data_IF_254637594291
#
_entry.id   IF_254637594291
#
_cell.length_a   1.000
_cell.length_b   1.000
_cell.length_c   1.000
_cell.angle_alpha   90.00
_cell.angle_beta   90.00
_cell.angle_gamma   90.00
#
_symmetry.space_group_name_H-M   'P 1'
#
loop_
_entity.id
_entity.type
_entity.pdbx_description
1 polymer ?
#
# COMPACT_ATOMS: atom_id res chain seq x y z
N UNK A 1 3.33 -12.25 15.75
CA UNK A 1 4.15 -12.21 15.28
C UNK A 1 4.61 -10.79 16.05
N UNK A 2 3.93 -9.93 15.84
CA UNK A 2 4.46 -8.43 16.12
C UNK A 2 5.22 -8.26 17.31
N UNK A 3 4.69 -9.19 18.26
CA UNK A 3 4.99 -9.11 19.96
C UNK A 3 6.45 -9.75 19.78
N UNK A 4 6.90 -10.42 19.13
CA UNK A 4 8.30 -11.07 19.09
C UNK A 4 9.10 -9.99 18.85
N UNK A 5 9.09 -9.16 17.61
CA UNK A 5 9.79 -8.02 17.33
C UNK A 5 9.60 -7.29 18.53
N UNK A 6 8.80 -6.57 18.82
CA UNK A 6 8.80 -5.62 20.22
C UNK A 6 9.69 -6.53 21.24
N UNK A 7 9.64 -7.57 21.88
CA UNK A 7 10.61 -8.50 22.69
C UNK A 7 11.82 -8.29 22.14
N UNK A 8 12.15 -8.84 20.83
CA UNK A 8 13.33 -8.37 20.91
C UNK A 8 13.75 -6.83 20.73
N UNK A 9 13.52 -6.33 20.18
CA UNK A 9 13.68 -4.62 20.60
C UNK A 9 14.26 -4.33 22.06
N UNK A 10 13.50 -4.67 23.08
CA UNK A 10 13.23 -4.54 24.33
C UNK A 10 14.92 -5.32 24.78
N UNK A 11 15.06 -6.78 24.37
CA UNK A 11 16.34 -7.38 24.54
C UNK A 11 17.39 -7.19 24.51
N UNK A 12 17.48 -6.18 23.66
CA UNK A 12 18.57 -5.09 22.77
C UNK A 12 18.57 -4.72 23.14
N UNK A 13 17.77 -3.69 24.05
CA UNK A 13 17.71 -2.43 25.05
C UNK A 13 17.94 -1.51 23.39
N UNK A 14 17.36 -1.60 22.55
CA UNK A 14 17.03 0.17 21.61
C UNK A 14 15.94 0.51 22.37
N UNK A 15 16.68 1.75 22.26
CA UNK A 15 15.52 3.48 22.70
C UNK A 15 14.54 2.86 22.08
N UNK A 16 13.24 3.22 22.44
CA UNK A 16 11.94 3.41 21.66
C UNK A 16 11.50 5.01 22.54
N UNK A 17 10.90 5.45 22.12
CA UNK A 17 10.72 7.02 22.03
C UNK A 17 9.08 6.64 21.69
N UNK A 18 7.81 6.20 22.79
CA UNK A 18 6.63 5.95 22.48
C UNK A 18 5.93 7.55 22.88
N UNK A 19 5.18 7.71 21.72
CA UNK A 19 4.27 9.14 21.94
C UNK A 19 4.98 10.00 21.67
N UNK A 20 5.76 9.86 20.59
CA UNK A 20 6.80 10.91 20.20
C UNK A 20 6.43 10.72 18.43
N UNK A 21 5.83 12.08 17.79
CA UNK A 21 5.87 12.34 16.35
C UNK A 21 7.47 13.31 15.58
N UNK A 22 7.48 12.06 14.85
CA UNK A 22 8.35 12.93 13.76
C UNK A 22 7.81 13.72 12.76
N UNK A 23 8.33 15.52 13.11
CA UNK A 23 7.41 16.41 12.74
C UNK A 23 7.81 16.91 10.90
N UNK A 24 9.42 16.83 11.22
CA UNK A 24 10.12 16.77 10.04
C UNK A 24 12.01 16.48 9.89
N UNK A 25 12.25 16.05 8.94
CA UNK A 25 14.15 15.73 8.74
C UNK A 25 13.96 16.62 7.70
N UNK A 26 15.24 17.04 7.76
CA UNK A 26 16.68 17.52 6.63
C UNK A 26 17.23 17.16 5.54
N UNK A 27 18.01 17.46 4.99
CA UNK A 27 19.11 16.29 4.14
C UNK A 27 20.15 16.41 4.77
N UNK A 28 20.14 16.96 6.19
CA UNK A 28 21.75 16.31 6.90
C UNK A 28 20.91 15.67 7.96
N UNK A 29 19.88 14.80 8.00
CA UNK A 29 19.11 13.81 8.66
C UNK A 29 19.36 14.48 10.22
N UNK A 30 18.93 15.94 10.01
CA UNK A 30 18.42 16.03 11.08
C UNK A 30 16.87 16.47 11.77
N UNK A 31 16.72 15.89 12.62
CA UNK A 31 14.91 15.33 12.97
C UNK A 31 14.12 16.02 14.25
N UNK A 32 13.56 16.97 13.87
CA UNK A 32 12.27 17.49 14.83
C UNK A 32 11.53 16.45 15.28
N UNK A 33 10.90 16.25 16.36
CA UNK A 33 10.57 14.88 16.87
C UNK A 33 9.64 15.96 18.35
N UNK A 34 8.12 16.08 18.21
CA UNK A 34 7.55 16.48 18.99
C UNK A 34 6.95 15.45 20.13
N UNK A 35 6.67 15.70 21.35
CA UNK A 35 6.13 14.57 22.69
C UNK A 35 5.49 15.35 23.34
N UNK A 36 4.98 14.94 24.68
CA UNK A 36 4.17 15.42 25.97
C UNK A 36 5.71 16.31 26.32
N UNK A 37 6.51 16.62 26.15
CA UNK A 37 7.68 16.82 26.82
C UNK A 37 7.92 18.14 26.27
N UNK A 38 7.40 18.08 24.86
CA UNK A 38 7.73 19.46 24.13
C UNK A 38 8.38 19.10 22.64
N UNK A 39 9.52 19.87 21.94
CA UNK A 39 10.11 20.01 20.83
C UNK A 39 11.60 19.20 20.96
N UNK A 40 11.93 18.53 20.60
CA UNK A 40 13.25 17.93 20.57
C UNK A 40 13.86 18.04 19.20
N UNK A 41 15.37 18.40 19.16
CA UNK A 41 16.35 17.72 17.79
C UNK A 41 17.05 16.79 17.85
N UNK A 42 17.26 16.07 16.87
CA UNK A 42 17.96 14.80 16.74
C UNK A 42 18.50 14.64 15.82
N UNK A 43 19.87 14.78 15.90
CA UNK A 43 20.83 14.33 14.59
C UNK A 43 21.24 12.70 14.55
N UNK A 44 20.63 12.36 13.51
CA UNK A 44 21.07 10.49 12.87
C UNK A 44 22.44 10.50 12.08
N UNK A 45 22.81 9.93 12.24
CA UNK A 45 24.08 9.17 11.40
C UNK A 45 23.47 8.40 10.16
N UNK A 46 22.58 8.29 10.92
CA UNK A 46 21.75 7.04 9.59
C UNK A 46 20.04 7.17 9.35
N UNK A 47 18.87 7.41 9.15
CA UNK A 47 17.83 6.95 9.22
C UNK A 47 16.99 5.83 8.23
N UNK A 48 15.86 5.31 9.04
CA UNK A 48 15.37 4.32 8.08
C UNK A 48 13.57 5.18 7.91
N UNK A 49 13.04 4.97 6.99
CA UNK A 49 11.84 5.43 6.87
C UNK A 49 11.17 4.11 6.44
N UNK A 50 10.32 3.99 7.97
CA UNK A 50 9.08 2.85 8.03
C UNK A 50 7.71 3.28 8.27
N UNK A 51 7.66 4.51 8.39
CA UNK A 51 6.38 4.83 8.61
C UNK A 51 5.02 4.04 7.83
N UNK A 52 4.96 3.40 6.91
CA UNK A 52 3.56 2.52 6.65
C UNK A 52 3.50 2.63 5.30
N UNK A 53 2.10 3.26 5.69
CA UNK A 53 0.49 3.63 4.13
C UNK A 53 -0.78 4.05 5.33
N UNK A 54 -1.07 4.58 4.86
CA UNK A 54 -2.38 4.77 5.16
C UNK A 54 -3.98 4.23 3.99
N UNK A 55 -5.05 4.21 4.46
CA UNK A 55 -5.88 4.30 3.09
C UNK A 55 -6.74 5.32 2.76
N UNK A 56 -6.58 5.18 1.20
CA UNK A 56 -7.33 6.53 1.00
C UNK A 56 -8.75 6.22 0.98
N UNK A 57 -9.23 7.93 1.90
CA UNK A 57 -10.49 8.35 2.19
C UNK A 57 -11.51 8.79 1.24
N UNK A 58 -12.84 8.72 1.35
CA UNK A 58 -13.43 9.37 0.66
C UNK A 58 -12.84 10.95 -0.27
N UNK A 59 -12.81 11.70 0.78
CA UNK A 59 -11.55 12.70 0.50
C UNK A 59 -11.04 12.59 -0.20
N UNK A 60 -10.01 11.76 -0.46
CA UNK A 60 -9.16 11.25 -1.45
C UNK A 60 -9.45 10.67 -3.07
N UNK A 61 -10.20 10.09 -2.62
CA UNK A 61 -11.12 9.71 -3.96
C UNK A 61 -12.18 10.44 -4.51
N UNK A 62 -11.95 11.95 -4.28
CA UNK A 62 -13.13 12.91 -4.23
C UNK A 62 -14.68 12.22 -4.47
N UNK A 63 -15.17 11.49 -3.65
CA UNK A 63 -16.17 10.89 -4.04
C UNK A 63 -17.77 11.63 -3.60
N UNK A 64 -18.07 12.08 -4.92
CA UNK A 64 -18.96 12.70 -4.83
C UNK A 64 -21.05 12.86 -4.05
N UNK A 65 -21.39 13.53 -3.31
CA UNK A 65 -22.45 13.66 -2.64
C UNK A 65 -22.23 14.45 -1.55
N UNK A 66 -22.69 13.78 0.23
CA UNK A 66 -23.29 14.33 0.86
C UNK A 66 -21.85 13.54 1.78
N UNK A 67 -21.89 14.56 2.79
CA UNK A 67 -21.34 13.61 4.17
C UNK A 67 -21.75 12.75 5.00
N UNK A 68 -22.17 12.28 5.64
CA UNK A 68 -23.18 11.21 6.56
C UNK A 68 -22.51 10.69 7.16
N UNK A 69 -22.26 10.13 8.73
CA UNK A 69 -22.13 9.10 9.11
C UNK A 69 -22.54 7.60 8.41
N UNK A 70 -21.51 6.78 8.90
CA UNK A 70 -21.39 5.85 7.88
C UNK A 70 -20.55 5.38 6.44
N UNK A 71 -19.67 6.38 6.38
CA UNK A 71 -19.01 6.18 5.42
C UNK A 71 -17.40 5.85 6.34
N UNK A 72 -16.73 4.90 5.65
CA UNK A 72 -15.65 4.13 6.82
C UNK A 72 -14.42 3.94 5.60
N UNK A 73 -13.16 3.99 5.86
CA UNK A 73 -12.26 3.00 5.02
C UNK A 73 -12.48 1.33 5.47
N UNK A 74 -11.96 0.53 4.99
CA UNK A 74 -11.92 -0.71 5.49
C UNK A 74 -11.48 -1.18 6.41
N UNK A 75 -9.72 -0.62 6.86
CA UNK A 75 -9.40 -0.76 7.92
C UNK A 75 -9.98 -0.30 9.16
N UNK A 76 -10.26 0.73 9.21
CA UNK A 76 -11.61 1.66 9.69
C UNK A 76 -12.02 0.67 10.55
N UNK A 77 -13.20 -0.06 9.71
CA UNK A 77 -14.05 -0.47 10.18
C UNK A 77 -13.49 -2.05 10.72
N UNK A 78 -12.36 -2.62 10.48
CA UNK A 78 -11.73 -3.87 10.90
C UNK A 78 -11.39 -3.31 12.50
N UNK A 79 -11.09 -2.17 12.45
CA UNK A 79 -10.18 -1.78 13.87
C UNK A 79 -11.51 -1.79 14.60
N UNK A 80 -12.75 -1.43 14.43
CA UNK A 80 -14.11 -1.24 15.37
C UNK A 80 -14.68 -2.55 15.23
N UNK A 81 -14.57 -3.02 14.28
CA UNK A 81 -15.58 -4.70 14.50
C UNK A 81 -14.49 -5.77 15.13
N UNK A 82 -13.61 -5.84 14.85
CA UNK A 82 -12.08 -6.91 15.09
C UNK A 82 -11.55 -6.72 16.65
N UNK A 83 -11.36 -5.36 17.34
CA UNK A 83 -10.73 -4.53 18.14
C UNK A 83 -11.40 -3.84 19.05
N UNK A 84 -12.46 -3.66 18.95
CA UNK A 84 -13.44 -2.68 19.72
C UNK A 84 -14.94 -3.11 20.07
N UNK A 85 -15.01 -4.62 19.07
CA UNK A 85 -15.99 -5.08 19.36
C UNK A 85 -17.47 -4.80 19.17
N UNK A 86 -17.31 -3.08 18.14
CA UNK A 86 -18.62 -2.42 17.47
C UNK A 86 -18.79 -2.28 16.17
N UNK A 87 -20.15 -2.68 15.93
CA UNK A 87 -20.51 -2.85 14.46
C UNK A 87 -21.00 -1.70 13.77
N UNK A 88 -20.27 -1.84 12.42
CA UNK A 88 -20.33 -0.14 11.57
C UNK A 88 -21.46 0.05 11.84
N UNK A 89 -22.29 -0.81 10.64
CA UNK A 89 -23.37 -0.52 10.44
C UNK A 89 -24.44 -2.54 10.10
N UNK A 90 -25.19 -1.97 8.99
CA UNK A 90 -26.28 -3.59 8.74
C UNK A 90 -26.21 -4.01 7.77
N UNK A 91 -26.01 -3.19 6.91
CA UNK A 91 -26.48 -2.96 5.14
C UNK A 91 -25.21 -2.57 4.49
N UNK A 92 -24.34 -3.16 4.12
CA UNK A 92 -23.29 -2.80 3.25
C UNK A 92 -22.83 -2.95 1.93
N UNK A 93 -22.18 -1.36 1.86
CA UNK A 93 -21.41 -1.49 0.26
C UNK A 93 -20.11 -1.77 0.36
N UNK A 94 -19.31 -2.58 -0.47
CA UNK A 94 -18.12 -2.17 -0.62
C UNK A 94 -17.85 -1.44 -1.38
N UNK A 95 -17.13 -0.21 -1.74
CA UNK A 95 -16.12 0.15 -3.35
C UNK A 95 -14.89 0.04 -3.13
N UNK A 96 -14.17 -0.93 -4.08
CA UNK A 96 -12.79 -1.26 -4.31
C UNK A 96 -12.96 -2.74 -3.73
N UNK A 97 -12.31 -3.63 -4.41
CA UNK A 97 -11.95 -5.35 -4.51
C UNK A 97 -10.46 -5.39 -3.42
N UNK A 98 -10.00 -4.41 -3.38
CA UNK A 98 -8.54 -4.78 -2.32
C UNK A 98 -8.84 -5.74 -1.08
N UNK A 99 -8.01 -6.64 -0.90
CA UNK A 99 -8.24 -7.41 0.29
C UNK A 99 -9.07 -7.11 1.43
N UNK A 100 -8.28 -5.93 2.24
CA UNK A 100 -9.04 -5.86 3.42
C UNK A 100 -10.61 -5.37 2.98
N UNK A 101 -11.47 -5.21 2.07
CA UNK A 101 -12.49 -4.54 1.36
C UNK A 101 -12.90 -6.20 1.47
N UNK A 102 -12.70 -7.24 0.79
CA UNK A 102 -13.10 -8.50 0.90
C UNK A 102 -13.09 -9.33 2.26
N UNK A 103 -11.99 -9.22 2.64
CA UNK A 103 -12.40 -9.60 4.49
C UNK A 103 -13.16 -9.08 5.08
N UNK A 104 -13.16 -7.91 4.96
CA UNK A 104 -14.45 -7.46 5.85
C UNK A 104 -15.76 -7.51 5.11
N UNK A 105 -16.19 -7.84 3.47
CA UNK A 105 -17.29 -8.37 3.50
C UNK A 105 -17.74 -9.63 3.76
N UNK A 106 -16.71 -10.45 4.45
CA UNK A 106 -17.12 -11.97 4.90
C UNK A 106 -17.39 -11.71 6.56
N UNK A 107 -16.79 -10.78 7.09
CA UNK A 107 -16.37 -10.11 8.52
C UNK A 107 -17.81 -9.94 8.82
N UNK A 108 -18.08 -8.57 8.07
CA UNK A 108 -19.66 -7.96 8.24
C UNK A 108 -20.66 -9.19 7.93
N UNK A 109 -20.71 -10.07 7.45
CA UNK A 109 -21.79 -11.56 7.12
C UNK A 109 -21.85 -12.10 8.19
N UNK A 110 -20.38 -12.50 8.60
CA UNK A 110 -20.47 -13.44 9.81
C UNK A 110 -21.09 -12.92 11.44
N UNK A 111 -20.93 -11.56 11.67
CA UNK A 111 -21.50 -10.57 12.14
C UNK A 111 -22.80 -10.35 11.92
N UNK A 112 -23.20 -10.97 10.99
CA UNK A 112 -25.16 -10.84 11.15
C UNK A 112 -25.46 -9.51 9.99
N UNK A 113 -24.21 -8.67 9.36
CA UNK A 113 -24.71 -7.61 8.76
C UNK A 113 -24.80 -7.95 7.00
N UNK A 114 -25.53 -7.47 6.44
CA UNK A 114 -26.21 -7.57 5.01
C UNK A 114 -25.01 -6.98 3.99
N UNK A 115 -23.99 -7.89 3.75
CA UNK A 115 -23.29 -7.28 2.30
C UNK A 115 -23.83 -7.20 0.99
N UNK A 116 -24.48 -5.82 0.46
CA UNK A 116 -25.34 -5.82 -0.35
C UNK A 116 -24.50 -5.93 -1.81
N UNK A 117 -23.43 -5.71 -1.78
CA UNK A 117 -22.29 -5.66 -3.07
C UNK A 117 -21.17 -5.31 -3.11
N UNK A 118 -20.18 -5.89 -3.76
CA UNK A 118 -18.95 -5.09 -3.44
C UNK A 118 -18.51 -4.34 -5.07
N UNK A 119 -18.35 -3.26 -5.08
CA UNK A 119 -18.35 -2.56 -6.72
C UNK A 119 -16.63 -2.16 -6.90
N UNK A 120 -16.18 -2.59 -8.16
CA UNK A 120 -14.64 -2.25 -8.31
C UNK A 120 -15.06 -1.27 -9.94
N UNK A 121 -14.06 -0.30 -10.09
CA UNK A 121 -13.74 -0.20 -10.93
C UNK A 121 -13.27 -0.44 -12.15
N UNK A 122 -12.28 -1.36 -11.91
CA UNK A 122 -11.46 -2.24 -12.94
C UNK A 122 -11.95 -2.88 -13.35
N UNK A 123 -12.04 -3.38 -14.55
CA UNK A 123 -12.57 -5.01 -15.05
C UNK A 123 -12.05 -6.16 -14.90
N UNK A 124 -10.97 -6.31 -13.73
CA UNK A 124 -10.68 -7.18 -12.89
C UNK A 124 -11.12 -6.98 -10.63
N UNK A 125 -10.77 -7.91 -10.61
CA UNK A 125 -10.93 -7.38 -9.09
C UNK A 125 -9.27 -7.37 -8.45
N UNK A 126 -9.29 -6.03 -8.00
CA UNK A 126 -7.67 -5.90 -6.90
C UNK A 126 -6.98 -6.64 -6.26
N UNK A 127 -8.05 -7.51 -5.28
CA UNK A 127 -7.47 -8.47 -4.37
C UNK A 127 -7.28 -10.03 -5.09
N UNK A 128 -6.61 -10.71 -3.73
CA UNK A 128 -5.96 -12.00 -4.36
C UNK A 128 -7.26 -12.69 -4.58
N UNK A 129 -6.86 -14.00 -5.67
CA UNK A 129 -7.85 -14.90 -5.78
C UNK A 129 -8.39 -15.40 -4.49
N UNK A 130 -7.39 -16.08 -3.87
CA UNK A 130 -7.94 -16.47 -2.73
C UNK A 130 -9.31 -16.15 -2.03
N UNK A 131 -9.09 -14.46 -1.77
CA UNK A 131 -9.70 -13.62 -1.04
C UNK A 131 -11.19 -13.16 -2.14
N UNK A 132 -10.93 -13.56 -3.16
CA UNK A 132 -12.39 -13.41 -3.98
C UNK A 132 -13.66 -14.98 -3.49
N UNK A 133 -12.59 -16.23 -3.86
CA UNK A 133 -13.36 -17.12 -3.23
C UNK A 133 -14.15 -17.45 -2.08
N UNK A 134 -12.74 -16.91 -1.28
CA UNK A 134 -13.43 -17.32 0.62
C UNK A 134 -14.20 -16.21 1.05
N UNK A 135 -13.91 -15.09 0.54
CA UNK A 135 -14.81 -13.86 0.97
C UNK A 135 -15.75 -13.33 0.46
N UNK A 136 -16.05 -13.81 -0.80
CA UNK A 136 -16.96 -13.78 -1.40
C UNK A 136 -18.04 -14.64 -1.87
N UNK A 137 -17.64 -15.33 -2.73
CA UNK A 137 -18.56 -16.67 -3.63
C UNK A 137 -18.79 -17.59 -2.29
N UNK A 138 -18.05 -17.86 -1.72
CA UNK A 138 -18.51 -19.07 -0.34
C UNK A 138 -19.86 -18.10 0.26
N UNK A 139 -20.02 -16.26 0.33
CA UNK A 139 -20.72 -16.00 1.09
C UNK A 139 -22.19 -15.82 0.25
N UNK A 140 -22.08 -15.62 -1.30
CA UNK A 140 -22.92 -15.27 -2.50
C UNK A 140 -22.73 -13.93 -2.27
N UNK A 141 -21.40 -12.87 -2.01
CA UNK A 141 -21.69 -11.74 -1.61
C UNK A 141 -21.65 -11.00 -3.52
N UNK A 142 -22.20 -10.37 -4.42
CA UNK A 142 -22.35 -9.80 -5.47
C UNK A 142 -20.95 -9.09 -5.97
N UNK A 143 -19.70 -9.43 -6.42
CA UNK A 143 -18.94 -8.49 -7.34
C UNK A 143 -19.34 -8.12 -8.59
N UNK A 144 -19.83 -6.71 -8.76
CA UNK A 144 -19.50 -5.93 -9.59
C UNK A 144 -18.52 -4.73 -10.62
N UNK A 145 -17.72 -5.68 -11.63
CA UNK A 145 -16.53 -5.01 -12.25
C UNK A 145 -17.05 -4.10 -12.77
N UNK A 146 -16.25 -3.06 -13.26
CA UNK A 146 -16.34 -1.83 -14.33
C UNK A 146 -17.31 -0.60 -13.90
N UNK A 147 -17.54 -1.20 -12.44
CA UNK A 147 -18.72 -0.66 -11.39
C UNK A 147 -18.53 0.39 -10.44
N UNK A 148 -18.55 2.09 -10.60
CA UNK A 148 -18.22 2.53 -8.97
C UNK A 148 -19.54 3.09 -8.55
N UNK A 149 -19.06 3.58 -7.48
CA UNK A 149 -20.44 4.79 -6.47
C UNK A 149 -19.61 5.83 -6.86
N UNK A 150 -20.68 6.66 -7.61
CA UNK A 150 -20.84 8.10 -8.03
C UNK A 150 -21.16 8.93 -7.15
N UNK A 151 -22.47 8.86 -6.38
CA UNK A 151 -22.69 9.88 -5.22
C UNK A 151 -23.25 8.68 -4.28
N UNK A 152 -23.13 9.78 -2.53
CA UNK A 152 -23.53 8.78 -1.47
C UNK A 152 -24.79 10.45 -1.08
N UNK A 153 -25.99 9.15 -0.39
CA UNK A 153 -26.87 9.94 -0.24
C UNK A 153 -27.23 9.72 1.19
N UNK A 154 -27.83 10.86 2.03
CA UNK A 154 -27.67 10.91 3.22
C UNK A 154 -27.16 12.31 3.77
N UNK A 155 -28.11 12.06 5.43
CA UNK A 155 -28.21 13.72 6.06
C UNK A 155 -26.93 13.10 7.34
N UNK A 156 -27.87 12.76 8.26
CA UNK A 156 -27.00 12.30 9.87
C UNK A 156 -26.37 11.01 9.90
N UNK A 157 -26.85 9.80 9.13
CA UNK A 157 -26.50 8.74 7.99
C UNK A 157 -26.61 8.46 6.92
N UNK A 158 -25.93 7.59 6.50
CA UNK A 158 -25.53 7.31 4.96
C UNK A 158 -27.54 6.40 4.80
N UNK A 159 -27.77 6.75 3.92
CA UNK A 159 -29.08 5.96 3.40
C UNK A 159 -28.82 5.31 2.06
N UNK A 160 -28.36 5.49 1.59
CA UNK A 160 -27.46 4.43 0.06
C UNK A 160 -26.52 5.41 -0.91
N UNK A 161 -26.66 4.61 -1.65
CA UNK A 161 -25.40 5.18 -2.87
C UNK A 161 -26.28 4.64 -3.89
N UNK A 162 -25.48 5.22 -5.05
CA UNK A 162 -25.73 5.75 -6.60
C UNK A 162 -24.43 5.10 -7.03
N UNK A 163 -24.87 4.20 -7.74
CA UNK A 163 -23.56 3.17 -8.73
C UNK A 163 -23.50 3.36 -10.03
N UNK A 164 -23.17 3.37 -10.46
CA UNK A 164 -23.05 3.29 -12.19
C UNK A 164 -22.14 2.22 -13.20
N UNK A 165 -21.92 1.92 -14.14
CA UNK A 165 -20.96 1.66 -14.85
C UNK A 165 -20.29 2.25 -15.52
N UNK A 166 -18.27 2.26 -15.25
CA UNK A 166 -17.94 3.16 -16.03
C UNK A 166 -17.10 2.49 -16.77
N UNK A 167 -16.61 3.51 -17.84
CA UNK A 167 -16.04 3.87 -19.16
C UNK A 167 -15.14 4.65 -19.05
N UNK A 168 -13.89 4.18 -19.33
CA UNK A 168 -12.49 5.75 -19.29
C UNK A 168 -12.95 5.84 -18.26
N UNK A 169 -12.78 5.60 -16.68
CA UNK A 169 -12.65 6.42 -15.84
C UNK A 169 -13.59 7.60 -15.67
N UNK A 170 -14.80 7.50 -16.48
CA UNK A 170 -16.10 8.10 -16.29
C UNK A 170 -17.49 7.50 -16.44
N UNK A 171 -18.30 7.68 -15.93
CA UNK A 171 -19.96 6.91 -15.63
C UNK A 171 -20.09 7.12 -16.99
N UNK A 172 -21.10 5.69 -17.14
CA UNK A 172 -21.81 5.49 -18.25
C UNK A 172 -22.81 5.82 -17.82
N UNK A 173 -23.65 7.06 -18.71
CA UNK A 173 -25.50 7.90 -18.70
C UNK A 173 -26.01 6.50 -18.77
N UNK A 174 -27.31 6.59 -17.96
CA UNK A 174 -27.98 5.92 -18.12
C UNK A 174 -27.81 4.17 -17.64
N UNK A 175 -27.10 4.35 -16.88
CA UNK A 175 -26.75 2.78 -15.86
C UNK A 175 -26.52 3.23 -14.66
N UNK A 176 -27.18 4.51 -13.99
CA UNK A 176 -27.26 4.89 -12.82
C UNK A 176 -28.06 3.73 -12.13
N UNK A 177 -27.91 3.11 -10.69
CA UNK A 177 -29.06 2.78 -10.30
C UNK A 177 -28.64 3.12 -8.12
N UNK A 178 -29.69 2.96 -7.27
CA UNK A 178 -29.78 3.48 -5.97
C UNK A 178 -29.61 2.18 -5.28
N UNK A 179 -28.37 1.86 -4.80
CA UNK A 179 -28.35 1.03 -3.88
C UNK A 179 -28.37 1.09 -2.61
N UNK A 180 -29.85 1.01 -1.83
CA UNK A 180 -30.05 1.26 -0.51
C UNK A 180 -28.70 0.47 0.63
N UNK A 181 -27.87 1.18 1.79
CA UNK A 181 -27.10 0.78 2.58
C UNK A 181 -27.15 1.77 3.88
N UNK A 182 -26.78 1.73 5.12
CA UNK A 182 -26.23 2.37 6.08
C UNK A 182 -25.14 2.87 6.41
N UNK A 183 -24.23 1.77 5.33
CA UNK A 183 -22.32 1.95 5.87
C UNK A 183 -22.28 1.75 4.01
N UNK A 184 -21.02 2.68 4.08
CA UNK A 184 -19.88 2.41 2.58
C UNK A 184 -18.71 2.15 3.40
N UNK A 185 -18.22 1.10 2.80
CA UNK A 185 -16.20 0.95 3.59
C UNK A 185 -15.72 1.37 1.73
N UNK A 186 -14.48 1.74 2.09
CA UNK A 186 -13.51 1.93 1.12
C UNK A 186 -12.41 1.09 0.95
N UNK A 187 -12.04 0.37 -0.05
CA UNK A 187 -11.11 -0.58 0.10
C UNK A 187 -10.16 0.17 -1.69
N UNK A 188 -10.20 1.45 -1.55
CA UNK A 188 -9.61 2.06 -2.44
C UNK A 188 -8.50 1.89 -3.11
N UNK A 189 -7.38 1.34 -2.35
CA UNK A 189 -6.42 1.31 -2.11
C UNK A 189 -4.78 2.26 -1.30
N UNK A 190 -4.16 2.27 -0.88
CA UNK A 190 -3.19 2.68 0.27
C UNK A 190 -2.55 4.13 -0.36
N UNK A 191 -1.92 5.13 0.39
CA UNK A 191 -0.95 6.24 0.40
C UNK A 191 0.11 5.88 1.53
N UNK A 192 1.27 5.63 0.58
CA UNK A 192 2.73 5.73 1.11
C UNK A 192 2.72 6.99 2.34
N UNK A 193 2.94 6.93 3.21
CA UNK A 193 3.28 8.09 4.55
C UNK A 193 4.75 8.75 3.70
N UNK A 194 4.73 9.83 2.46
CA UNK A 194 5.69 9.93 2.62
C UNK A 194 5.82 11.77 2.99
N UNK A 195 4.78 12.13 3.62
CA UNK A 195 5.85 13.62 3.75
C UNK A 195 6.99 13.78 4.06
N UNK A 196 7.44 13.22 5.36
CA UNK A 196 8.58 13.11 5.95
C UNK A 196 9.72 13.38 4.80
N UNK A 197 9.71 12.17 3.83
CA UNK A 197 10.59 12.16 2.85
C UNK A 197 10.47 13.24 1.57
N UNK A 198 9.06 13.52 1.02
CA UNK A 198 8.94 14.66 0.55
C UNK A 198 9.64 16.11 0.75
N UNK A 199 9.36 16.41 2.09
CA UNK A 199 9.91 17.58 3.10
C UNK A 199 11.37 17.78 3.29
N UNK A 200 11.97 16.58 3.37
CA UNK A 200 13.44 16.51 3.25
C UNK A 200 14.15 16.15 1.48
N UNK A 201 13.29 16.59 0.46
CA UNK A 201 13.33 16.50 -1.17
C UNK A 201 14.32 15.44 -1.26
N UNK A 202 13.36 14.03 -0.62
CA UNK A 202 14.07 12.74 -1.39
C UNK A 202 13.08 12.55 -2.58
N UNK A 203 13.82 11.95 -3.75
CA UNK A 203 13.24 11.57 -4.65
C UNK A 203 12.35 10.99 -4.62
N UNK A 204 11.32 11.07 -4.95
CA UNK A 204 10.47 10.04 -5.22
C UNK A 204 10.03 9.38 -6.61
N UNK A 205 9.43 8.20 -6.42
CA UNK A 205 9.18 7.00 -7.51
C UNK A 205 7.61 7.34 -7.72
N UNK A 206 7.10 7.97 -8.45
CA UNK A 206 5.86 8.29 -8.88
C UNK A 206 4.42 7.17 -9.08
N UNK A 207 4.86 5.96 -9.87
CA UNK A 207 4.67 4.97 -9.82
C UNK A 207 4.08 4.20 -8.44
N UNK A 208 4.80 4.16 -7.40
CA UNK A 208 5.03 3.62 -6.55
C UNK A 208 4.21 4.75 -5.54
N UNK A 209 4.80 5.84 -5.46
CA UNK A 209 4.55 6.48 -4.71
C UNK A 209 5.43 7.04 -3.77
N UNK A 210 6.33 5.89 -3.56
CA UNK A 210 7.25 5.86 -2.53
C UNK A 210 8.59 6.48 -2.72
N UNK A 211 9.71 6.49 -2.54
CA UNK A 211 11.14 7.05 -2.36
C UNK A 211 11.67 6.62 -3.45
N UNK A 212 12.74 6.77 -4.34
CA UNK A 212 13.18 6.13 -5.49
C UNK A 212 14.83 6.07 -4.30
N UNK A 213 14.89 4.44 -4.66
CA UNK A 213 15.70 3.45 -3.63
C UNK A 213 16.56 3.23 -5.35
N UNK A 214 17.99 2.72 -4.45
CA UNK A 214 18.89 1.53 -4.85
C UNK A 214 18.82 0.22 -4.52
N UNK A 215 19.87 -0.82 -5.17
CA UNK A 215 19.55 -2.34 -4.60
C UNK A 215 20.30 -1.95 -3.00
N UNK A 216 20.57 -1.32 -2.22
CA UNK A 216 21.22 -1.08 -0.74
C UNK A 216 19.55 -0.21 -0.25
N UNK A 217 18.85 -0.39 -0.41
CA UNK A 217 17.67 0.66 -0.12
C UNK A 217 17.39 2.13 0.28
N UNK A 218 18.95 2.51 -0.02
CA UNK A 218 18.92 4.12 -0.29
C UNK A 218 18.34 4.47 -0.95
N UNK A 219 17.96 6.20 -0.12
CA UNK A 219 17.51 7.33 -1.12
C UNK A 219 18.19 8.05 -2.12
N UNK A 220 17.90 8.80 -2.40
CA UNK A 220 18.68 10.27 -3.01
C UNK A 220 19.37 10.33 -1.89
N UNK A 221 18.96 10.76 -0.60
CA UNK A 221 19.73 11.53 0.44
C UNK A 221 21.09 10.43 0.85
N UNK A 222 22.14 10.65 1.16
CA UNK A 222 23.06 9.60 1.63
C UNK A 222 22.91 9.32 3.20
N UNK A 223 22.68 7.95 3.13
CA UNK A 223 22.69 7.68 4.83
C UNK A 223 20.73 7.83 4.81
N UNK A 224 19.57 8.06 4.05
CA UNK A 224 18.77 8.05 4.52
C UNK A 224 18.03 6.50 3.64
N UNK A 225 17.06 5.66 4.37
CA UNK A 225 17.02 4.38 3.20
C UNK A 225 15.38 4.28 3.77
N UNK A 226 14.66 3.63 2.98
CA UNK A 226 13.28 3.45 2.94
C UNK A 226 13.02 1.86 2.56
N UNK A 227 11.77 1.45 3.40
CA UNK A 227 11.75 -0.09 3.45
C UNK A 227 9.98 -0.17 4.15
N UNK A 228 9.04 -1.24 3.81
CA UNK A 228 7.97 -1.64 3.81
C UNK A 228 6.95 -0.62 3.34
N UNK A 229 6.00 -0.92 3.86
CA UNK A 229 4.51 0.11 2.94
C UNK A 229 5.16 1.41 2.57
N UNK A 230 5.71 2.34 3.25
CA UNK A 230 6.40 3.77 2.52
C UNK A 230 6.83 3.55 1.44
N UNK A 231 7.84 2.55 1.40
CA UNK A 231 8.71 2.58 -0.03
C UNK A 231 7.12 1.88 -0.87
N UNK A 232 6.73 0.99 -1.24
CA UNK A 232 5.94 0.31 -2.08
C UNK A 232 5.02 -0.63 -1.02
N UNK A 233 3.68 -0.21 -1.47
CA UNK A 233 2.51 -1.47 -1.02
C UNK A 233 2.42 -2.73 -1.18
N UNK A 234 3.30 -3.66 -0.23
CA UNK A 234 3.16 -4.80 0.06
C UNK A 234 1.89 -5.93 0.16
N UNK A 235 1.66 -7.33 -0.23
CA UNK A 235 0.83 -7.80 -0.30
C UNK A 235 0.97 -8.81 0.86
N UNK A 236 2.44 -9.05 1.08
CA UNK A 236 2.47 -10.17 2.24
C UNK A 236 3.59 -9.55 3.17
N UNK A 237 3.33 -9.14 4.99
CA UNK A 237 3.71 -9.56 5.67
C UNK A 237 5.39 -9.66 5.38
N UNK A 238 5.60 -10.49 5.06
CA UNK A 238 6.86 -11.68 5.40
C UNK A 238 7.79 -10.82 4.32
N UNK A 239 7.34 -10.32 3.07
CA UNK A 239 8.50 -9.21 2.34
C UNK A 239 8.25 -7.88 3.19
N UNK A 240 7.84 -7.43 3.58
CA UNK A 240 8.35 -6.12 4.28
C UNK A 240 9.04 -6.56 5.59
N UNK A 241 9.07 -7.48 6.38
CA UNK A 241 10.09 -8.00 7.26
C UNK A 241 11.67 -8.25 6.64
N UNK A 242 11.21 -9.01 5.23
CA UNK A 242 12.28 -9.40 4.78
C UNK A 242 13.45 -8.16 3.93
N UNK A 243 12.72 -7.04 3.75
CA UNK A 243 13.39 -5.72 3.12
C UNK A 243 13.51 -4.91 4.48
N UNK A 244 12.67 -4.81 5.05
CA UNK A 244 13.25 -4.02 6.60
C UNK A 244 14.51 -4.71 7.14
N UNK A 245 14.85 -5.64 7.42
CA UNK A 245 15.77 -6.11 7.55
C UNK A 245 17.29 -6.23 6.90
N UNK A 246 16.77 -6.12 5.61
CA UNK A 246 17.89 -5.75 4.50
C UNK A 246 18.34 -4.52 4.40
N UNK A 247 17.34 -3.46 4.34
CA UNK A 247 17.35 -2.01 4.76
C UNK A 247 18.09 -1.62 6.26
N UNK A 248 18.07 -2.31 7.59
CA UNK A 248 18.83 -2.03 8.62
C UNK A 248 20.20 -2.31 8.81
N UNK A 249 20.79 -3.78 7.68
CA UNK A 249 21.72 -4.42 7.48
C UNK A 249 22.72 -3.05 6.74
N UNK A 250 21.62 -3.05 5.77
CA UNK A 250 22.96 -1.34 4.94
C UNK A 250 22.64 -0.05 5.44
N UNK A 251 22.00 0.23 6.17
CA UNK A 251 22.02 1.17 7.25
C UNK A 251 23.16 0.89 8.05
N UNK A 252 23.38 -0.02 8.75
CA UNK A 252 24.44 -0.69 9.65
C UNK A 252 25.92 -0.71 8.69
N UNK A 253 25.95 -0.83 7.44
CA UNK A 253 26.96 -1.06 6.67
C UNK A 253 27.21 0.63 6.86
N UNK A 254 26.58 1.34 6.09
CA UNK A 254 26.74 2.57 5.81
C UNK A 254 27.72 3.63 6.62
N UNK A 255 27.23 2.94 8.24
CA UNK A 255 27.46 3.89 9.40
C UNK A 255 28.70 3.63 9.45
N UNK A 256 29.53 2.20 9.37
CA UNK A 256 30.60 1.97 9.51
C UNK A 256 31.43 2.24 8.56
N UNK A 257 31.27 3.00 7.39
CA UNK A 257 31.91 3.61 6.20
C UNK A 257 31.92 2.47 4.89
N UNK A 258 31.59 1.50 4.97
CA UNK A 258 30.77 0.12 3.90
C UNK A 258 30.46 0.21 2.86
N UNK A 259 29.26 1.52 2.65
CA UNK A 259 28.45 1.69 1.65
C UNK A 259 29.10 3.12 1.25
N UNK A 260 29.56 2.98 -0.21
CA UNK A 260 29.76 4.39 -0.97
C UNK A 260 28.39 4.32 -1.83
N UNK A 261 27.85 5.72 -1.82
CA UNK A 261 26.99 5.74 -3.26
C UNK A 261 27.90 5.36 -4.23
N UNK A 262 26.90 4.43 -5.53
CA UNK A 262 27.90 4.43 -6.48
C UNK A 262 28.00 5.63 -7.28
N UNK A 263 29.45 5.85 -8.47
CA UNK A 263 29.54 6.18 -8.72
C UNK A 263 28.94 5.61 -10.26
N UNK A 264 28.28 6.05 -10.68
CA UNK A 264 27.34 5.76 -11.93
C UNK A 264 26.27 4.47 -11.68
N UNK A 265 24.87 4.60 -10.71
CA UNK A 265 24.05 3.94 -10.68
C UNK A 265 23.70 3.48 -11.98
N UNK A 266 23.01 2.44 -12.52
CA UNK A 266 22.36 2.06 -13.32
C UNK A 266 20.82 1.78 -13.34
N UNK A 267 20.29 2.52 -14.05
CA UNK A 267 18.23 2.71 -13.81
C UNK A 267 18.09 1.31 -14.97
N UNK A 268 16.83 1.14 -13.68
CA UNK A 268 15.92 -0.17 -13.97
C UNK A 268 14.25 0.75 -14.69
N UNK A 269 14.39 -0.06 -15.52
CA UNK A 269 12.66 1.31 -16.31
C UNK A 269 12.22 -0.06 -16.77
N UNK A 270 10.39 0.05 -15.89
CA UNK A 270 9.57 -1.02 -16.37
C UNK A 270 9.16 -0.25 -17.68
N UNK A 271 9.18 -1.62 -18.25
CA UNK A 271 8.42 -1.76 -19.80
C UNK A 271 7.26 -2.80 -20.14
N UNK A 272 6.43 -2.68 -21.30
CA UNK A 272 5.98 -3.70 -21.76
C UNK A 272 4.78 -4.74 -20.25
N UNK A 273 3.83 -3.97 -20.43
CA UNK A 273 3.04 -4.48 -18.96
C UNK A 273 3.43 -4.62 -17.58
N UNK A 274 4.95 -4.16 -17.32
CA UNK A 274 5.51 -3.95 -15.99
C UNK A 274 4.94 -2.54 -15.70
N UNK A 275 4.02 -2.45 -14.41
CA UNK A 275 4.03 -1.73 -14.06
C UNK A 275 4.78 -0.46 -13.00
N UNK A 276 6.29 -1.44 -12.22
CA UNK A 276 6.90 -0.49 -11.66
C UNK A 276 7.82 -1.82 -11.18
N UNK A 277 9.30 -1.55 -10.72
CA UNK A 277 10.47 -2.00 -10.68
C UNK A 277 10.48 -1.44 -9.56
N UNK A 278 11.39 -2.17 -8.23
CA UNK A 278 12.18 -1.75 -7.02
C UNK A 278 13.20 -2.68 -7.03
N UNK A 279 14.36 -2.11 -6.89
CA UNK A 279 14.88 -0.92 -6.63
C UNK A 279 14.92 -0.35 -7.39
N UNK A 280 14.84 1.20 -8.08
CA UNK A 280 15.05 1.95 -9.30
C UNK A 280 16.50 2.10 -10.22
N UNK A 281 17.23 1.91 -8.99
CA UNK A 281 18.57 2.03 -9.09
C UNK A 281 19.91 0.71 -8.83
N UNK A 282 20.69 0.59 -9.41
CA UNK A 282 21.81 -0.42 -8.90
C UNK A 282 22.71 -0.35 -9.28
N UNK A 283 23.58 -1.01 -7.94
CA UNK A 283 25.03 0.05 -7.72
C UNK A 283 25.88 -1.22 -9.18
N UNK A 284 25.27 -2.41 -9.51
CA UNK A 284 26.12 -3.63 -10.27
C UNK A 284 27.37 -4.44 -10.03
N UNK A 285 27.27 -4.18 -8.45
CA UNK A 285 28.27 -4.70 -7.57
C UNK A 285 27.96 -6.12 -6.99
N UNK A 286 26.56 -6.46 -7.03
CA UNK A 286 26.07 -7.37 -5.77
C UNK A 286 24.64 -7.88 -6.33
N UNK A 287 24.41 -9.12 -5.32
CA UNK A 287 23.16 -9.88 -6.28
C UNK A 287 22.27 -9.19 -5.30
N UNK A 288 21.04 -8.78 -6.17
CA UNK A 288 19.80 -8.15 -5.34
C UNK A 288 18.85 -8.87 -5.85
N UNK A 289 17.24 -8.29 -5.08
CA UNK A 289 16.18 -9.04 -5.93
C UNK A 289 15.19 -7.98 -6.74
N UNK A 290 15.22 -8.11 -7.74
CA UNK A 290 13.75 -7.24 -8.33
C UNK A 290 12.48 -7.71 -8.01
N UNK A 291 11.76 -6.62 -7.21
CA UNK A 291 10.60 -6.79 -6.97
C UNK A 291 9.71 -5.71 -7.66
N UNK A 292 8.68 -6.37 -8.60
CA UNK A 292 7.59 -5.63 -9.71
C UNK A 292 6.02 -6.37 -9.06
N UNK A 293 5.68 -4.84 -9.93
CA UNK A 293 4.28 -5.58 -10.78
C UNK A 293 3.76 -5.16 -12.08
N UNK A 294 2.78 -6.12 -12.24
CA UNK A 294 1.93 -6.01 -13.75
C UNK A 294 1.10 -5.08 -13.54
N UNK A 295 1.10 -4.23 -14.99
CA UNK A 295 -0.44 -3.48 -15.40
C UNK A 295 -1.70 -4.19 -14.73
N UNK A 296 -1.92 -5.39 -15.99
CA UNK A 296 -3.19 -5.97 -16.14
C UNK A 296 -3.01 -7.67 -15.43
N UNK A 297 -4.14 -8.33 -15.63
CA UNK A 297 -3.80 -10.12 -15.18
C UNK A 297 -3.62 -10.42 -16.43
N UNK A 298 -2.47 -11.42 -16.41
CA UNK A 298 -2.25 -12.01 -17.73
C UNK A 298 -2.12 -13.72 -17.35
N UNK A 299 -1.50 -14.45 -18.44
CA UNK A 299 -1.81 -15.64 -18.45
C UNK A 299 -0.25 -16.01 -19.28
N UNK A 300 0.60 -17.03 -18.91
CA UNK A 300 1.72 -17.94 -19.47
C UNK A 300 2.25 -16.88 -20.14
N UNK A 301 3.10 -15.47 -19.51
CA UNK A 301 4.10 -14.70 -19.79
C UNK A 301 5.19 -14.88 -19.30
N UNK A 302 6.47 -14.32 -19.56
CA UNK A 302 7.78 -14.33 -19.48
C UNK A 302 8.23 -12.97 -19.21
N UNK A 303 8.72 -12.58 -18.20
CA UNK A 303 9.47 -11.39 -17.80
C UNK A 303 10.91 -11.44 -18.04
N UNK A 304 11.37 -10.34 -18.32
CA UNK A 304 12.42 -10.73 -18.63
C UNK A 304 13.50 -9.18 -18.33
N UNK A 305 14.62 -9.04 -17.61
CA UNK A 305 15.71 -8.29 -17.36
C UNK A 305 16.30 -8.26 -18.51
N UNK A 306 16.58 -7.01 -18.93
CA UNK A 306 17.85 -7.09 -20.42
C UNK A 306 18.57 -5.85 -19.97
N UNK A 307 19.94 -5.90 -20.84
CA UNK A 307 20.94 -4.85 -20.62
C UNK A 307 21.03 -4.65 -22.46
N UNK A 308 20.31 -3.93 -22.86
CA UNK A 308 20.07 -3.45 -23.98
C UNK A 308 19.36 -4.69 -24.96
N UNK A 309 20.26 -5.40 -25.80
CA UNK A 309 19.84 -6.74 -26.59
C UNK A 309 20.09 -8.33 -25.46
N UNK A 310 20.88 -7.47 -24.47
CA UNK A 310 21.37 -8.66 -23.58
C UNK A 310 20.22 -9.25 -22.49
N UNK A 311 19.93 -10.05 -22.67
CA UNK A 311 19.06 -11.17 -21.92
C UNK A 311 20.15 -11.80 -20.36
N UNK A 312 19.38 -11.22 -19.54
CA UNK A 312 20.23 -10.86 -17.99
C UNK A 312 19.52 -12.07 -17.24
N UNK A 313 18.11 -11.76 -16.99
CA UNK A 313 17.64 -12.66 -16.61
C UNK A 313 16.15 -13.17 -17.11
N UNK A 314 15.29 -14.08 -16.73
CA UNK A 314 13.83 -14.53 -16.87
C UNK A 314 13.41 -15.21 -15.66
N UNK A 315 12.00 -14.98 -16.03
CA UNK A 315 10.79 -15.14 -14.70
C UNK A 315 9.58 -16.12 -15.70
N UNK A 316 9.37 -16.78 -15.40
CA UNK A 316 8.43 -17.57 -16.52
C UNK A 316 7.48 -17.35 -15.21
N UNK A 317 5.67 -17.69 -15.77
CA UNK A 317 4.78 -17.14 -14.54
C UNK A 317 3.43 -18.08 -15.57
N UNK A 318 2.84 -18.71 -15.08
CA UNK A 318 1.49 -19.44 -15.53
C UNK A 318 0.45 -18.39 -15.16
N UNK A 319 0.56 -17.75 -14.36
CA UNK A 319 -0.50 -16.57 -14.18
C UNK A 319 0.36 -15.20 -12.85
N UNK A 320 -0.13 -14.00 -14.19
CA UNK A 320 0.55 -12.65 -13.23
C UNK A 320 -1.16 -11.79 -13.02
N UNK A 321 -1.07 -11.51 -11.72
CA UNK A 321 -1.99 -10.36 -11.15
C UNK A 321 -1.47 -9.22 -10.28
N UNK A 322 -1.70 -8.30 -10.62
CA UNK A 322 -1.70 -7.19 -9.91
C UNK A 322 -1.52 -6.59 -8.45
N UNK A 323 -2.04 -7.63 -8.28
CA UNK A 323 -2.11 -7.84 -6.63
C UNK A 323 -1.05 -8.02 -5.93
N UNK A 324 -0.04 -9.41 -6.34
CA UNK A 324 1.05 -9.95 -6.73
C UNK A 324 2.53 -9.35 -6.58
N UNK A 325 3.09 -9.46 -5.77
CA UNK A 325 4.70 -9.18 -5.92
C UNK A 325 5.26 -10.17 -6.64
N UNK A 326 5.83 -9.65 -6.96
CA UNK A 326 6.94 -10.73 -8.70
C UNK A 326 8.11 -10.55 -8.43
N UNK A 327 9.08 -10.98 -7.40
CA UNK A 327 10.57 -11.03 -7.30
C UNK A 327 11.31 -11.64 -8.36
N UNK A 328 12.56 -11.17 -8.57
CA UNK A 328 13.37 -11.91 -9.60
C UNK A 328 14.77 -11.50 -8.98
N UNK A 329 15.33 -12.67 -8.58
CA UNK A 329 17.15 -12.91 -7.93
C UNK A 329 18.14 -12.89 -9.19
#
# INVERSE_FOLDING_TARGET
YAQRHIDEIKNLGIETLLGTIVLSMDQDRNLTVSSRKGYTRIHAGAVILAMGCRERTAGAISLPGTRPSGIYTAGAAQNFINLQNIMVGRRAVILGSGDIGLIMARRMTLEGAKVEAVFEILPYASGLPRNIQQCLNDYDIPLHLGTSVIEVHGKDRLTGVTVAEINNFQPVPGTERFVPCDTLLLSVGLIPENELSAGASVKMEPRTSGASVDDTFMTSIPGVFSCGNVLHVHDLVDHVSEEAALAGEFACRYLNGGILQAAGPIDIEPRDGVRYVLPQHVSGQSDFTLSLRVTEPSRDRAIWVRDGDRKVARKKLVRLHPAEMIRIK
#
